data_IF_110722553125
#
_entry.id   IF_110722553125
#
_cell.length_a   1.000
_cell.length_b   1.000
_cell.length_c   1.000
_cell.angle_alpha   90.00
_cell.angle_beta   90.00
_cell.angle_gamma   90.00
#
_symmetry.space_group_name_H-M   'P 1'
#
loop_
_entity.id
_entity.type
_entity.pdbx_description
1 polymer ?
#
# COMPACT_ATOMS: atom_id res chain seq x y z
N UNK A 1 5.90 3.13 -5.10
CA UNK A 1 5.32 3.74 -4.15
C UNK A 1 5.67 4.54 -2.80
N UNK A 2 6.75 4.37 -2.83
CA UNK A 2 7.36 4.56 -1.56
C UNK A 2 7.45 6.38 -1.02
N UNK A 3 7.44 7.18 -2.30
CA UNK A 3 7.48 8.76 -2.28
C UNK A 3 6.49 9.12 -1.88
N UNK A 4 5.16 8.81 -2.15
CA UNK A 4 3.87 9.10 -1.99
C UNK A 4 3.29 8.73 -0.88
N UNK A 5 3.70 7.52 -0.24
CA UNK A 5 3.82 6.70 1.09
C UNK A 5 4.66 7.97 2.00
N UNK A 6 5.70 8.32 2.07
CA UNK A 6 6.47 9.32 2.64
C UNK A 6 5.32 10.76 2.92
N UNK A 7 4.81 11.11 1.66
CA UNK A 7 4.52 12.04 2.06
C UNK A 7 3.30 12.59 2.41
N UNK A 8 2.74 11.49 2.34
CA UNK A 8 1.30 11.53 3.07
C UNK A 8 1.61 10.60 4.78
N UNK A 9 2.45 10.51 4.79
CA UNK A 9 3.13 10.17 6.55
C UNK A 9 3.00 12.04 7.27
N UNK A 10 3.98 12.82 6.27
CA UNK A 10 4.31 13.77 6.55
C UNK A 10 2.88 14.81 6.63
N UNK A 11 2.45 14.57 5.59
CA UNK A 11 0.88 15.10 6.30
C UNK A 11 -0.21 14.64 7.20
N UNK A 12 0.10 13.10 7.65
CA UNK A 12 -0.73 12.97 8.73
C UNK A 12 0.12 13.20 9.93
N UNK A 13 1.47 13.50 10.28
CA UNK A 13 1.84 14.10 11.37
C UNK A 13 1.24 15.70 11.62
N UNK A 14 1.52 16.12 10.17
CA UNK A 14 0.94 17.76 10.18
C UNK A 14 -0.25 18.24 11.07
N UNK A 15 -1.09 17.24 10.19
CA UNK A 15 -2.86 17.34 10.67
C UNK A 15 -2.96 16.69 12.15
N UNK A 16 -1.86 15.58 12.54
CA UNK A 16 -1.86 14.94 14.23
C UNK A 16 -1.72 16.53 14.85
N UNK A 17 -0.34 16.88 14.57
CA UNK A 17 -0.07 18.40 14.97
C UNK A 17 -1.29 19.31 15.56
N UNK A 18 -1.85 19.63 14.63
CA UNK A 18 -3.90 20.45 14.55
C UNK A 18 -4.76 19.50 14.49
N UNK A 19 -4.48 18.35 15.77
CA UNK A 19 -5.78 18.04 16.06
C UNK A 19 -6.46 18.26 17.12
N UNK A 20 -6.64 19.35 17.46
CA UNK A 20 -7.26 20.31 18.45
C UNK A 20 -8.05 20.96 18.06
N UNK A 21 -7.50 21.46 16.41
CA UNK A 21 -7.96 22.92 15.63
C UNK A 21 -9.40 22.42 15.32
N UNK A 22 -10.45 22.94 15.60
CA UNK A 22 -11.66 22.45 14.61
C UNK A 22 -11.66 23.89 13.38
N UNK A 23 -11.72 23.34 12.23
CA UNK A 23 -12.18 23.86 11.12
C UNK A 23 -12.83 23.20 10.04
N UNK A 24 -13.75 23.70 9.18
CA UNK A 24 -14.62 22.58 8.28
C UNK A 24 -13.77 22.22 7.41
N UNK A 25 -12.53 23.35 6.91
CA UNK A 25 -11.27 22.98 5.64
C UNK A 25 -10.61 21.94 6.42
N UNK A 26 -10.33 21.83 7.80
CA UNK A 26 -9.32 21.18 8.72
C UNK A 26 -9.91 19.68 8.81
N UNK A 27 -11.15 19.71 8.45
CA UNK A 27 -11.98 18.49 9.10
C UNK A 27 -12.10 17.69 7.66
N UNK A 28 -12.31 18.28 6.27
CA UNK A 28 -12.20 17.93 4.84
C UNK A 28 -11.11 17.40 4.78
N UNK A 29 -9.76 18.04 5.35
CA UNK A 29 -8.15 17.36 5.03
C UNK A 29 -8.14 16.72 5.28
N UNK A 30 -8.36 16.48 7.02
CA UNK A 30 -8.44 15.01 7.41
C UNK A 30 -9.38 13.98 6.86
N UNK A 31 -10.06 13.77 6.36
CA UNK A 31 -10.83 13.26 5.70
C UNK A 31 -10.03 12.49 4.09
N UNK A 32 -9.93 13.81 3.70
CA UNK A 32 -9.33 13.21 2.40
C UNK A 32 -7.94 12.76 2.53
N UNK A 33 -7.23 13.00 3.29
CA UNK A 33 -5.95 12.01 4.02
C UNK A 33 -5.94 10.56 4.18
N UNK A 34 -7.25 10.54 5.20
CA UNK A 34 -7.04 9.61 5.49
C UNK A 34 -7.90 8.33 4.08
N UNK A 35 -8.63 9.02 3.22
CA UNK A 35 -9.26 7.86 1.93
C UNK A 35 -7.97 7.90 1.29
N UNK A 36 -7.14 8.98 1.20
CA UNK A 36 -5.55 8.93 0.18
C UNK A 36 -4.97 7.63 0.94
N UNK A 37 -4.61 7.71 2.28
CA UNK A 37 -3.81 6.25 2.99
C UNK A 37 -4.56 4.89 2.76
N UNK A 38 -5.97 5.21 2.88
CA UNK A 38 -6.58 3.65 2.49
C UNK A 38 -6.76 3.25 1.33
N UNK A 39 -6.80 4.19 -0.32
CA UNK A 39 -6.48 3.72 -1.82
C UNK A 39 -5.07 2.95 -1.72
N UNK A 40 -4.02 3.99 -0.85
CA UNK A 40 -2.53 3.92 -1.09
C UNK A 40 -2.46 2.66 -0.63
N UNK A 41 -3.11 1.88 0.83
CA UNK A 41 -2.98 0.68 1.17
C UNK A 41 -3.03 -0.35 0.27
N UNK A 42 -4.69 -0.34 -0.29
CA UNK A 42 -5.27 -1.05 -1.35
C UNK A 42 -4.92 -1.16 -2.23
N UNK A 43 -3.94 -0.30 -3.41
CA UNK A 43 -3.41 -0.48 -4.41
C UNK A 43 -2.04 -1.26 -3.99
N UNK A 44 -1.29 -1.03 -2.62
CA UNK A 44 0.01 -2.06 -2.52
C UNK A 44 -0.29 -3.34 -2.25
N UNK A 45 -1.62 -3.53 -1.90
CA UNK A 45 -2.10 -4.88 -1.36
C UNK A 45 -2.15 -5.51 -2.98
N UNK A 46 -2.69 -5.15 -4.20
CA UNK A 46 -3.49 -5.44 -5.42
C UNK A 46 -1.85 -6.01 -6.00
N UNK A 47 -1.04 -5.02 -5.73
CA UNK A 47 0.42 -4.86 -6.31
C UNK A 47 0.68 -6.44 -5.82
N UNK A 48 1.25 -6.39 -4.57
CA UNK A 48 1.52 -7.73 -4.15
C UNK A 48 0.95 -9.18 -4.66
N UNK A 49 -0.42 -8.95 -4.54
CA UNK A 49 -1.20 -9.79 -5.16
C UNK A 49 -0.92 -10.47 -5.78
N UNK A 50 -0.72 -9.39 -7.30
CA UNK A 50 -0.49 -9.65 -8.79
C UNK A 50 1.17 -10.14 -8.80
N UNK A 51 2.22 -9.65 -7.92
CA UNK A 51 3.56 -10.62 -7.74
C UNK A 51 3.37 -12.05 -7.19
N UNK A 52 2.23 -12.36 -6.62
CA UNK A 52 2.33 -14.11 -5.72
C UNK A 52 1.78 -14.36 -6.73
N UNK A 53 0.54 -13.91 -7.62
CA UNK A 53 0.25 -14.93 -9.04
C UNK A 53 0.97 -15.11 -10.08
N UNK A 54 2.34 -14.30 -9.88
CA UNK A 54 2.89 -14.01 -11.02
C UNK A 54 3.98 -15.51 -10.32
N UNK A 55 4.07 -15.47 -9.36
CA UNK A 55 5.17 -16.77 -8.79
C UNK A 55 4.73 -17.84 -8.82
N UNK A 56 3.86 -18.58 -9.34
CA UNK A 56 3.83 -19.85 -9.43
C UNK A 56 4.54 -20.88 -10.20
N UNK A 57 5.19 -21.82 -9.59
CA UNK A 57 6.52 -22.24 -9.50
C UNK A 57 6.80 -22.73 -11.06
N UNK A 58 8.10 -21.64 -11.60
CA UNK A 58 8.84 -22.55 -12.63
C UNK A 58 9.63 -23.14 -12.62
N UNK A 59 9.97 -23.39 -11.56
CA UNK A 59 11.42 -24.44 -10.95
C UNK A 59 10.85 -25.38 -10.44
N UNK A 60 10.26 -26.02 -10.89
CA UNK A 60 10.22 -27.96 -10.12
C UNK A 60 10.80 -28.77 -11.78
N UNK A 61 12.03 -28.34 -12.14
CA UNK A 61 12.33 -29.42 -12.89
C UNK A 61 11.55 -31.21 -13.14
N UNK A 62 10.91 -31.85 -13.97
CA UNK A 62 10.70 -32.82 -14.04
C UNK A 62 11.95 -33.86 -13.21
N UNK A 63 11.30 -34.70 -12.18
CA UNK A 63 12.18 -35.92 -11.88
C UNK A 63 12.54 -36.64 -13.29
N UNK A 64 13.75 -36.21 -13.56
CA UNK A 64 14.15 -37.28 -15.20
C UNK A 64 13.95 -38.88 -14.62
N UNK A 65 12.81 -39.76 -15.80
CA UNK A 65 12.83 -40.82 -15.92
C UNK A 65 14.22 -41.64 -15.86
N UNK A 66 14.30 -42.39 -14.59
CA UNK A 66 15.91 -43.11 -14.46
C UNK A 66 15.21 -44.23 -15.14
N UNK A 67 14.83 -44.92 -16.49
CA UNK A 67 14.93 -45.75 -16.91
C UNK A 67 16.06 -46.47 -17.13
N UNK A 68 16.72 -47.91 -16.35
CA UNK A 68 17.70 -48.63 -16.39
C UNK A 68 18.25 -49.34 -15.16
#
# INVERSE_FOLDING_TARGET
MHQLRNRLNVMGFALYALRNETSKPLETLRTAHQSAVELLNQLGEQERALQQAGELPRDVPPPASSDG
#
